data_IF_957495377200
#
_entry.id   IF_957495377200
#
_cell.length_a   1.000
_cell.length_b   1.000
_cell.length_c   1.000
_cell.angle_alpha   90.00
_cell.angle_beta   90.00
_cell.angle_gamma   90.00
#
_symmetry.space_group_name_H-M   'P 1'
#
loop_
_entity.id
_entity.type
_entity.pdbx_description
1 polymer ?
#
# COMPACT_ATOMS: atom_id res chain seq x y z
N UNK A 1 -37.65 13.79 2.81
CA UNK A 1 -36.85 14.30 3.84
C UNK A 1 -35.60 13.00 3.62
N UNK A 2 -34.33 13.65 3.30
CA UNK A 2 -33.23 13.39 3.32
C UNK A 2 -32.74 11.29 3.97
N UNK A 3 -31.96 10.83 3.30
CA UNK A 3 -30.44 11.47 3.03
C UNK A 3 -30.10 10.61 1.87
N UNK A 4 -29.60 11.22 1.16
CA UNK A 4 -28.62 10.74 -0.14
C UNK A 4 -27.23 10.74 0.64
N UNK A 5 -27.02 9.13 0.53
CA UNK A 5 -25.52 9.05 1.08
C UNK A 5 -24.52 8.72 -0.12
N UNK A 6 -24.03 10.60 0.31
CA UNK A 6 -22.36 10.62 -0.12
C UNK A 6 -21.35 9.58 -0.45
N UNK A 7 -21.02 8.48 -1.55
CA UNK A 7 -19.87 7.83 -1.38
C UNK A 7 -19.16 8.71 -2.08
N UNK A 8 -18.13 8.89 -1.18
CA UNK A 8 -17.14 10.21 -0.84
C UNK A 8 -15.65 8.63 -1.98
N UNK A 9 -15.90 9.40 -2.83
CA UNK A 9 -15.09 8.60 -4.09
C UNK A 9 -13.48 8.91 -3.30
N UNK A 10 -12.87 7.47 -3.05
CA UNK A 10 -11.77 7.45 -2.29
C UNK A 10 -10.35 7.65 -3.56
N UNK A 11 -10.66 9.42 -4.17
CA UNK A 11 -9.86 9.25 -5.14
C UNK A 11 -8.35 10.64 -4.84
N UNK A 12 -7.80 9.65 -4.45
CA UNK A 12 -6.34 10.06 -3.91
C UNK A 12 -5.95 10.65 -5.30
N UNK A 13 -5.25 11.50 -5.24
CA UNK A 13 -5.19 11.80 -6.84
C UNK A 13 -4.32 11.48 -7.45
N UNK A 14 -4.67 10.23 -8.08
CA UNK A 14 -3.77 9.21 -8.95
C UNK A 14 -2.60 10.23 -10.10
N UNK A 15 -1.69 10.01 -9.53
CA UNK A 15 -0.47 10.38 -10.31
C UNK A 15 -0.22 9.57 -11.56
N UNK A 16 0.27 10.22 -12.26
CA UNK A 16 1.11 9.37 -13.68
C UNK A 16 1.92 8.31 -13.59
N UNK A 17 2.34 8.19 -12.24
CA UNK A 17 3.43 7.26 -12.03
C UNK A 17 2.86 7.25 -10.43
N UNK A 18 2.03 5.90 -10.30
CA UNK A 18 1.88 5.54 -8.43
C UNK A 18 2.98 5.20 -8.00
N UNK A 19 3.51 5.82 -6.89
CA UNK A 19 4.51 5.96 -5.63
C UNK A 19 4.26 4.62 -4.47
N UNK A 20 4.46 3.95 -4.39
CA UNK A 20 4.22 2.59 -3.98
C UNK A 20 5.48 1.57 -3.34
N UNK A 21 5.53 2.27 -1.63
CA UNK A 21 6.35 1.69 -0.63
C UNK A 21 5.97 0.11 -0.51
N UNK A 22 7.02 -0.27 -0.91
CA UNK A 22 7.08 -2.38 -0.67
C UNK A 22 8.15 -2.44 0.52
N UNK A 23 7.08 -3.17 1.86
CA UNK A 23 7.58 -2.99 2.73
C UNK A 23 7.95 -4.76 2.80
N UNK A 24 9.34 -5.07 2.50
CA UNK A 24 9.24 -6.67 2.41
C UNK A 24 10.99 -7.11 2.91
N UNK A 25 11.47 -8.20 4.20
CA UNK A 25 12.47 -8.29 4.19
C UNK A 25 13.33 -9.29 2.81
N UNK A 26 14.50 -8.79 2.65
CA UNK A 26 14.88 -9.02 1.09
C UNK A 26 16.43 -10.17 1.84
N UNK A 27 16.65 -10.56 3.17
CA UNK A 27 17.44 -11.58 3.31
C UNK A 27 17.18 -12.56 2.91
N UNK A 28 15.73 -13.24 2.84
CA UNK A 28 15.19 -13.79 2.85
C UNK A 28 15.18 -14.35 1.25
N UNK A 29 14.52 -15.85 0.46
CA UNK A 29 14.10 -15.97 -0.86
C UNK A 29 12.90 -15.64 -0.75
N UNK A 30 12.02 -15.77 -0.13
CA UNK A 30 10.63 -15.06 0.61
C UNK A 30 10.20 -13.77 -0.15
N UNK A 31 11.13 -13.00 0.44
CA UNK A 31 10.75 -11.48 -0.19
C UNK A 31 11.58 -10.75 -1.30
N UNK A 32 12.36 -12.08 -2.23
CA UNK A 32 12.88 -11.54 -3.23
C UNK A 32 12.02 -12.47 -4.63
N UNK A 33 11.23 -13.53 -3.73
CA UNK A 33 10.53 -14.11 -4.69
C UNK A 33 8.82 -12.87 -4.73
N UNK A 34 8.57 -12.77 -3.73
CA UNK A 34 7.67 -11.43 -3.94
C UNK A 34 8.05 -10.01 -4.80
N UNK A 35 9.24 -9.77 -4.86
CA UNK A 35 9.79 -8.51 -5.54
C UNK A 35 9.83 -8.98 -7.24
N UNK A 36 10.10 -10.03 -6.98
CA UNK A 36 10.46 -10.52 -8.58
C UNK A 36 8.80 -10.47 -9.42
N UNK A 37 7.58 -11.17 -8.05
CA UNK A 37 6.65 -11.07 -8.99
C UNK A 37 5.75 -9.71 -8.93
N UNK A 38 6.58 -8.30 -7.98
CA UNK A 38 5.79 -7.28 -8.58
C UNK A 38 6.14 -6.64 -9.43
N UNK A 39 7.91 -7.00 -9.86
CA UNK A 39 8.45 -6.22 -10.85
C UNK A 39 8.10 -6.40 -12.20
N UNK A 40 7.44 -8.10 -12.46
CA UNK A 40 7.04 -8.35 -13.36
C UNK A 40 5.62 -7.69 -13.62
N UNK A 41 4.39 -7.88 -12.49
CA UNK A 41 3.23 -6.97 -12.37
C UNK A 41 3.48 -5.57 -12.83
N UNK A 42 4.45 -4.64 -12.38
CA UNK A 42 4.80 -3.28 -13.03
C UNK A 42 5.25 -3.30 -14.60
N UNK A 43 6.14 -4.34 -14.82
CA UNK A 43 6.67 -4.47 -16.33
C UNK A 43 5.26 -4.62 -17.23
N UNK A 44 3.86 -5.16 -16.73
CA UNK A 44 3.36 -5.67 -17.67
C UNK A 44 1.83 -4.16 -17.56
N UNK A 45 1.64 -3.78 -16.06
CA UNK A 45 0.71 -3.18 -15.94
C UNK A 45 0.81 -1.27 -16.03
N UNK A 46 1.99 -0.76 -16.33
CA UNK A 46 2.98 0.35 -16.24
C UNK A 46 3.82 0.63 -15.24
N UNK A 47 4.68 1.66 -15.60
CA UNK A 47 5.86 2.26 -14.76
C UNK A 47 5.06 2.48 -13.20
N UNK A 48 5.41 2.12 -12.33
CA UNK A 48 5.58 2.07 -10.99
C UNK A 48 6.88 2.69 -10.18
N UNK A 49 6.53 3.87 -9.62
CA UNK A 49 8.45 3.75 -8.67
C UNK A 49 7.99 3.18 -7.27
N UNK A 50 8.66 2.23 -7.00
CA UNK A 50 8.51 1.07 -5.83
C UNK A 50 9.72 1.97 -5.03
N UNK A 51 9.12 2.01 -3.96
CA UNK A 51 10.13 2.63 -2.43
C UNK A 51 10.33 0.80 -2.05
N UNK A 52 11.12 0.28 -1.91
CA UNK A 52 12.11 -0.86 -1.18
C UNK A 52 12.66 -0.52 -0.37
N UNK A 53 12.03 -1.26 0.94
CA UNK A 53 12.33 -0.90 2.52
C UNK A 53 12.51 -1.96 3.26
N UNK A 54 13.09 -3.15 3.32
CA UNK A 54 13.02 -3.59 4.09
C UNK A 54 12.78 -3.61 5.91
N UNK A 55 12.86 -2.61 6.16
CA UNK A 55 12.67 -2.01 7.30
C UNK A 55 10.75 -1.18 7.45
N UNK A 56 10.96 -0.14 8.93
CA UNK A 56 9.75 0.37 9.51
C UNK A 56 9.38 1.48 8.64
N UNK A 57 8.38 1.85 7.86
CA UNK A 57 7.65 2.82 6.93
C UNK A 57 7.77 4.26 7.84
N UNK A 58 7.62 3.98 8.96
CA UNK A 58 7.52 5.11 9.66
C UNK A 58 8.82 5.67 9.95
N UNK A 59 9.76 5.40 10.06
CA UNK A 59 11.08 5.46 10.12
C UNK A 59 12.02 6.22 9.28
N UNK A 60 11.54 5.89 7.40
CA UNK A 60 11.91 6.60 6.56
C UNK A 60 10.76 8.06 6.38
N UNK A 61 10.11 7.75 6.24
CA UNK A 61 8.93 8.90 5.66
C UNK A 61 8.81 9.71 6.90
N UNK A 62 9.43 10.96 6.65
CA UNK A 62 8.66 11.96 7.50
C UNK A 62 8.01 12.71 6.87
N UNK A 63 7.01 13.67 8.00
CA UNK A 63 5.68 13.93 7.53
C UNK A 63 5.56 14.75 6.43
N UNK A 64 6.74 15.25 5.69
CA UNK A 64 5.72 15.73 4.53
C UNK A 64 6.31 14.63 3.24
N UNK A 65 7.15 13.85 3.26
CA UNK A 65 7.28 12.67 2.41
C UNK A 65 5.94 11.71 2.54
N UNK A 66 5.15 11.36 3.75
CA UNK A 66 4.46 10.57 3.81
C UNK A 66 2.86 10.84 2.77
N UNK A 67 2.81 12.21 2.16
CA UNK A 67 1.72 12.40 1.74
C UNK A 67 2.12 12.05 0.11
N UNK A 68 3.34 11.37 -0.67
CA UNK A 68 4.32 11.39 -1.67
C UNK A 68 3.81 9.53 -1.95
N UNK A 69 2.87 8.84 -0.93
CA UNK A 69 3.30 7.61 -0.99
C UNK A 69 1.58 7.18 -1.94
N UNK A 70 1.09 6.64 -2.78
CA UNK A 70 0.51 6.48 -3.65
C UNK A 70 -0.54 4.80 -2.75
N UNK A 71 0.21 4.02 -2.16
CA UNK A 71 0.35 2.85 -1.70
C UNK A 71 1.03 2.00 -1.00
N UNK A 72 0.56 0.75 -0.34
CA UNK A 72 2.15 -0.01 0.15
C UNK A 72 1.50 -1.32 0.46
N UNK A 73 2.86 -2.32 -0.35
CA UNK A 73 2.63 -3.43 -0.48
C UNK A 73 3.75 -4.19 0.29
N UNK A 74 2.73 -5.35 1.56
CA UNK A 74 4.10 -5.85 2.19
C UNK A 74 3.30 -6.26 3.54
N UNK A 75 4.26 -6.37 4.08
CA UNK A 75 4.43 -7.33 6.00
C UNK A 75 4.37 -5.81 6.63
N UNK A 76 3.28 -5.67 7.52
CA UNK A 76 3.13 -4.90 8.08
C UNK A 76 3.39 -5.47 10.24
N UNK A 77 4.21 -5.58 10.47
CA UNK A 77 5.23 -5.85 11.53
C UNK A 77 5.00 -4.86 12.48
N UNK A 78 5.11 -3.53 12.66
CA UNK A 78 5.18 -2.76 13.43
C UNK A 78 3.77 -2.01 14.00
N UNK A 79 3.44 -1.26 14.78
CA UNK A 79 2.53 -0.33 15.03
C UNK A 79 2.57 0.80 14.32
N UNK A 80 3.43 1.54 14.48
CA UNK A 80 3.83 2.87 14.31
C UNK A 80 3.50 2.67 12.60
N UNK A 81 4.05 1.66 11.46
CA UNK A 81 3.55 1.24 10.56
C UNK A 81 2.34 1.50 9.99
N UNK A 82 1.39 0.51 10.76
CA UNK A 82 -0.09 0.58 10.84
C UNK A 82 -0.61 1.96 11.18
N UNK A 83 -0.57 2.70 11.89
CA UNK A 83 -0.67 3.87 12.58
C UNK A 83 -0.64 5.00 11.16
N UNK A 84 0.51 4.96 10.92
CA UNK A 84 0.75 5.94 9.52
C UNK A 84 -0.20 5.62 8.23
N UNK A 85 -0.27 4.53 7.89
CA UNK A 85 -1.14 3.91 6.94
C UNK A 85 -2.26 4.44 7.42
N UNK A 86 -2.56 4.10 8.25
CA UNK A 86 -4.48 4.50 8.51
C UNK A 86 -4.70 5.76 8.68
N UNK A 87 -3.34 6.62 8.91
CA UNK A 87 -3.82 8.41 9.35
C UNK A 87 -3.65 8.85 7.87
N UNK A 88 -2.96 8.07 6.55
CA UNK A 88 -2.59 8.79 5.31
C UNK A 88 -3.97 8.23 4.29
N UNK A 89 -4.26 7.35 5.10
CA UNK A 89 -5.87 6.31 4.62
C UNK A 89 -5.06 6.02 2.89
N UNK A 90 -4.18 5.31 2.88
CA UNK A 90 -3.37 4.34 1.73
C UNK A 90 -4.04 3.57 1.82
N UNK A 91 -4.30 2.70 0.31
CA UNK A 91 -4.26 1.81 -0.25
C UNK A 91 -3.25 0.57 0.18
N UNK A 92 -3.82 -0.55 1.03
CA UNK A 92 -2.42 -1.65 1.40
C UNK A 92 -2.69 -2.55 0.81
N UNK A 93 -1.88 -3.44 0.50
CA UNK A 93 -1.73 -4.94 0.00
C UNK A 93 -0.67 -5.62 0.76
N UNK A 94 -1.87 -6.64 1.98
CA UNK A 94 -0.73 -6.64 2.90
C UNK A 94 -0.41 -8.04 2.93
N UNK A 95 1.03 -8.57 3.08
CA UNK A 95 1.40 -10.04 2.39
C UNK A 95 1.52 -10.97 4.06
N UNK A 96 0.74 -10.94 4.97
CA UNK A 96 0.48 -10.99 6.10
C UNK A 96 1.36 -10.43 7.06
N UNK A 97 1.53 -10.63 8.56
CA UNK A 97 2.21 -9.90 9.01
C UNK A 97 1.68 -9.27 10.67
N UNK A 98 1.43 -9.10 11.84
CA UNK A 98 1.18 -9.44 13.04
C UNK A 98 -0.47 -8.12 12.54
N UNK A 99 -0.38 -7.58 12.02
CA UNK A 99 -1.56 -6.27 11.88
C UNK A 99 -2.29 -6.76 10.35
N UNK A 100 -2.19 -7.65 10.03
CA UNK A 100 -3.27 -7.81 8.75
C UNK A 100 -4.88 -7.99 8.77
N UNK A 101 -5.64 -7.81 10.24
CA UNK A 101 -6.75 -7.73 10.36
C UNK A 101 -7.31 -6.89 11.39
N UNK A 102 -6.39 -6.06 12.13
CA UNK A 102 -6.81 -5.50 13.56
C UNK A 102 -6.73 -3.86 13.59
N UNK A 103 -6.00 -3.11 12.31
CA UNK A 103 -5.98 -1.67 12.19
C UNK A 103 -5.95 -1.00 10.73
N UNK A 104 -5.46 -2.21 9.47
CA UNK A 104 -5.42 -1.27 8.35
C UNK A 104 -7.02 -2.06 7.91
N UNK A 105 -8.28 -1.86 7.58
CA UNK A 105 -9.02 -2.45 6.89
C UNK A 105 -9.04 -2.82 5.63
N UNK A 106 -9.33 -4.69 6.14
CA UNK A 106 -8.99 -5.02 4.53
C UNK A 106 -9.69 -4.71 3.89
N UNK A 107 -9.04 -4.86 2.23
CA UNK A 107 -9.40 -3.94 1.30
C UNK A 107 -10.78 -4.38 1.15
N UNK A 108 -11.95 -3.28 0.75
CA UNK A 108 -12.81 -4.16 0.63
C UNK A 108 -12.78 -5.16 -0.18
N UNK A 109 -13.74 -6.11 0.11
CA UNK A 109 -13.38 -7.76 -0.44
C UNK A 109 -13.81 -7.27 -2.31
N UNK A 110 -13.34 -8.58 -3.08
CA UNK A 110 -12.51 -8.51 -4.33
C UNK A 110 -13.37 -8.04 -5.27
N UNK A 111 -14.63 -7.17 -5.22
CA UNK A 111 -15.54 -6.83 -5.69
C UNK A 111 -15.32 -5.13 -6.18
N UNK A 112 -13.94 -4.86 -5.70
CA UNK A 112 -14.16 -3.24 -6.12
C UNK A 112 -12.09 -3.12 -6.30
N UNK A 113 -11.32 -4.24 -6.86
CA UNK A 113 -10.22 -3.90 -7.02
C UNK A 113 -10.44 -3.57 -8.83
N UNK A 114 -10.28 -2.38 -8.49
CA UNK A 114 -10.56 -1.91 -9.86
C UNK A 114 -9.11 -2.00 -10.45
N UNK A 115 -8.61 -3.49 -11.03
CA UNK A 115 -8.35 -3.44 -12.71
C UNK A 115 -8.09 -2.65 -13.27
N UNK A 116 -8.05 -1.25 -13.24
CA UNK A 116 -8.40 -1.11 -14.46
C UNK A 116 -7.27 -0.56 -15.13
N UNK A 117 -7.41 -1.96 -16.32
CA UNK A 117 -7.03 -1.91 -17.70
C UNK A 117 -7.01 -0.67 -18.93
#
# INVERSE_FOLDING_TARGET
MSKSTKHKSHLLPMRSIPQIAVLVETARGFGRAVLAGIADYTRLHGPWNLLIEPGDLSQRLRPPDAGKLDGVIGRIDHRRDAALITRLDLPVVSIGGRYFNETIPPLPSAENICLCA
#
